data_IF_059409680553
#
_entry.id   IF_059409680553
#
_cell.length_a   1.000
_cell.length_b   1.000
_cell.length_c   1.000
_cell.angle_alpha   90.00
_cell.angle_beta   90.00
_cell.angle_gamma   90.00
#
_symmetry.space_group_name_H-M   'P 1'
#
loop_
_entity.id
_entity.type
_entity.pdbx_description
1 polymer ?
#
# COMPACT_ATOMS: atom_id res chain seq x y z
N UNK A 1 5.41 2.95 10.56
CA UNK A 1 4.06 2.57 9.67
C UNK A 1 4.63 3.45 8.20
N UNK A 2 3.86 3.29 6.78
CA UNK A 2 3.97 3.85 5.53
C UNK A 2 2.92 4.63 5.76
N UNK A 3 3.64 5.65 5.14
CA UNK A 3 2.77 7.03 5.29
C UNK A 3 2.03 6.92 4.45
N UNK A 4 1.30 8.22 4.66
CA UNK A 4 0.12 8.66 3.09
C UNK A 4 0.86 8.06 1.47
N UNK A 5 2.11 8.92 1.34
CA UNK A 5 2.44 8.91 0.05
C UNK A 5 2.91 7.57 -0.45
N UNK A 6 3.95 6.76 0.66
CA UNK A 6 3.92 5.62 0.27
C UNK A 6 3.13 4.58 -0.44
N UNK A 7 1.95 4.58 0.40
CA UNK A 7 0.46 4.13 0.08
C UNK A 7 0.20 4.01 -1.05
N UNK A 8 0.00 5.38 -1.49
CA UNK A 8 -0.37 6.05 -3.09
C UNK A 8 0.60 5.58 -4.09
N UNK A 9 1.93 5.40 -3.82
CA UNK A 9 3.08 5.26 -4.98
C UNK A 9 2.85 3.65 -5.04
N UNK A 10 2.47 3.26 -4.09
CA UNK A 10 2.33 1.55 -4.60
C UNK A 10 1.26 1.16 -5.37
N UNK A 11 -0.25 2.09 -4.90
CA UNK A 11 -1.36 1.42 -4.94
C UNK A 11 -1.61 2.28 -6.77
N UNK A 12 -0.64 3.26 -7.03
CA UNK A 12 -0.70 3.48 -8.36
C UNK A 12 0.48 2.65 -9.03
N UNK A 13 1.42 2.28 -8.94
CA UNK A 13 2.32 1.67 -9.40
C UNK A 13 1.04 0.25 -10.27
N UNK A 14 0.85 -0.35 -9.14
CA UNK A 14 -0.32 -1.68 -9.48
C UNK A 14 -1.24 -0.88 -10.32
N UNK A 15 -2.31 -0.57 -9.95
CA UNK A 15 -3.52 0.21 -10.88
C UNK A 15 -2.99 0.85 -12.54
N UNK A 16 -1.97 1.32 -12.85
CA UNK A 16 -1.24 1.73 -14.19
C UNK A 16 -0.88 0.30 -14.95
N UNK A 17 -0.68 -0.57 -14.31
CA UNK A 17 0.22 -1.93 -14.52
C UNK A 17 -1.76 -2.49 -15.04
N UNK A 18 -2.58 -2.60 -14.14
CA UNK A 18 -3.80 -2.90 -14.16
C UNK A 18 -4.43 -2.48 -15.74
N UNK A 19 -4.82 -1.06 -15.75
CA UNK A 19 -5.17 -0.14 -16.36
C UNK A 19 -4.34 -0.36 -18.18
N UNK A 20 -3.44 -0.69 -18.05
CA UNK A 20 -2.81 -1.12 -18.75
C UNK A 20 -2.93 -2.23 -19.77
N UNK A 21 -3.00 -3.30 -18.82
CA UNK A 21 -3.50 -4.59 -18.99
C UNK A 21 -4.91 -5.10 -19.77
N UNK A 22 -5.86 -4.45 -19.51
CA UNK A 22 -7.08 -3.85 -19.57
C UNK A 22 -7.09 -3.10 -20.99
N UNK A 23 -6.11 -2.26 -21.03
CA UNK A 23 -6.05 -1.22 -22.54
C UNK A 23 -5.88 -2.39 -23.83
N UNK A 24 -5.06 -3.11 -23.36
CA UNK A 24 -4.03 -3.76 -24.50
C UNK A 24 -5.51 -5.15 -24.78
N UNK A 25 -5.97 -5.33 -23.90
CA UNK A 25 -6.62 -6.52 -23.81
C UNK A 25 -7.84 -6.48 -25.01
N UNK A 26 -7.94 -5.14 -25.42
CA UNK A 26 -9.03 -4.78 -26.52
C UNK A 26 -10.52 -5.59 -26.39
N UNK A 27 -10.91 -5.71 -24.98
CA UNK A 27 -12.09 -5.88 -24.96
C UNK A 27 -12.22 -7.46 -24.40
N UNK A 28 -11.34 -8.14 -24.76
CA UNK A 28 -11.06 -9.72 -24.82
C UNK A 28 -11.06 -10.20 -22.72
N UNK A 29 -11.15 -10.82 -22.15
CA UNK A 29 -10.81 -11.26 -20.76
C UNK A 29 -9.18 -11.36 -20.33
N UNK A 30 -8.59 -10.33 -20.15
CA UNK A 30 -7.33 -10.81 -19.99
C UNK A 30 -7.18 -11.49 -18.85
N UNK A 31 -6.32 -11.98 -18.65
CA UNK A 31 -6.56 -13.29 -17.13
C UNK A 31 -5.82 -12.81 -15.86
N UNK A 32 -6.71 -11.49 -15.10
CA UNK A 32 -6.76 -11.48 -13.92
C UNK A 32 -7.06 -12.37 -12.65
N UNK A 33 -6.77 -13.51 -13.19
CA UNK A 33 -7.13 -14.34 -12.50
C UNK A 33 -5.99 -15.15 -11.62
N UNK A 34 -5.72 -14.74 -10.05
CA UNK A 34 -5.02 -14.84 -9.17
C UNK A 34 -4.54 -16.47 -9.34
N UNK A 35 -3.46 -17.01 -9.77
CA UNK A 35 -2.81 -18.43 -9.92
C UNK A 35 -2.22 -19.07 -8.60
N UNK A 36 -1.29 -18.27 -8.16
CA UNK A 36 -0.81 -18.15 -7.13
C UNK A 36 -0.05 -17.29 -6.19
N UNK A 37 0.13 -17.68 -5.03
CA UNK A 37 0.54 -16.48 -4.25
C UNK A 37 2.26 -17.17 -3.74
N UNK A 38 3.04 -15.85 -4.17
CA UNK A 38 4.67 -16.30 -3.68
C UNK A 38 5.00 -15.81 -2.40
N UNK A 39 6.54 -15.92 -1.91
CA UNK A 39 6.66 -15.37 -0.23
C UNK A 39 8.16 -15.64 -0.42
N UNK A 40 9.30 -15.03 0.53
CA UNK A 40 10.51 -15.87 0.90
C UNK A 40 10.35 -16.36 1.96
N UNK A 41 11.42 -17.19 2.01
CA UNK A 41 11.12 -17.87 3.40
C UNK A 41 12.15 -16.54 4.74
N UNK A 42 11.76 -16.75 6.15
CA UNK A 42 12.35 -16.45 7.43
C UNK A 42 13.77 -17.26 7.62
N UNK A 43 14.67 -16.82 8.20
CA UNK A 43 15.34 -17.55 8.08
C UNK A 43 15.26 -18.95 9.21
N UNK A 44 14.14 -18.88 10.35
CA UNK A 44 13.80 -20.09 10.36
C UNK A 44 13.30 -20.57 9.88
N UNK A 45 12.43 -20.37 8.88
CA UNK A 45 11.51 -20.88 7.95
C UNK A 45 12.61 -21.88 6.90
N UNK A 46 13.67 -21.05 6.62
CA UNK A 46 14.30 -22.23 5.74
C UNK A 46 15.43 -23.22 6.26
N UNK A 47 15.78 -23.15 7.77
CA UNK A 47 16.42 -23.98 8.42
C UNK A 47 15.44 -25.14 9.06
N UNK A 48 13.88 -25.10 9.28
CA UNK A 48 13.09 -25.73 9.36
C UNK A 48 12.62 -26.53 8.02
N UNK A 49 12.54 -25.91 6.64
CA UNK A 49 12.17 -26.25 5.57
C UNK A 49 12.81 -27.69 5.20
N UNK A 50 12.12 -28.44 4.89
CA UNK A 50 12.32 -29.97 4.05
C UNK A 50 11.74 -30.00 3.06
N UNK A 51 12.24 -31.21 2.09
CA UNK A 51 13.49 -31.54 2.07
C UNK A 51 14.59 -29.83 1.85
N UNK A 52 15.70 -30.26 2.38
CA UNK A 52 16.99 -29.10 2.36
C UNK A 52 17.10 -28.78 0.89
N UNK A 53 16.37 -29.62 -0.34
CA UNK A 53 16.98 -29.48 -1.89
C UNK A 53 15.70 -28.57 -2.28
N UNK A 54 13.99 -28.49 -1.15
CA UNK A 54 13.44 -27.47 -1.72
C UNK A 54 13.78 -25.64 -1.49
N UNK A 55 12.96 -24.77 -2.52
CA UNK A 55 13.00 -23.69 -2.48
C UNK A 55 13.28 -22.95 -1.35
N UNK A 56 12.17 -22.93 -0.66
CA UNK A 56 12.07 -22.66 0.55
C UNK A 56 13.65 -22.84 1.71
N UNK A 57 14.51 -23.87 1.63
CA UNK A 57 15.33 -24.45 1.81
C UNK A 57 16.61 -23.59 1.58
N UNK A 58 16.27 -23.66 0.12
CA UNK A 58 17.85 -22.27 -0.34
C UNK A 58 17.39 -21.27 -0.38
N UNK A 59 16.47 -20.60 0.36
CA UNK A 59 16.13 -18.93 0.42
C UNK A 59 15.79 -18.40 -0.87
N UNK A 60 15.14 -19.19 -1.75
CA UNK A 60 14.29 -18.77 -3.23
C UNK A 60 13.22 -18.69 -3.01
N UNK A 61 12.51 -18.04 -3.82
CA UNK A 61 10.87 -17.06 -3.63
C UNK A 61 10.70 -19.01 -3.79
N UNK A 62 9.00 -18.97 -3.40
CA UNK A 62 8.58 -20.27 -3.47
C UNK A 62 7.00 -19.95 -3.45
N UNK A 63 6.14 -20.44 -4.92
CA UNK A 63 4.92 -20.78 -4.19
C UNK A 63 3.95 -21.62 -2.82
N UNK A 64 3.28 -21.31 -2.71
CA UNK A 64 2.50 -21.25 -1.75
C UNK A 64 1.21 -22.26 -2.22
N UNK A 65 0.70 -23.34 -1.42
CA UNK A 65 -0.89 -23.88 -1.50
C UNK A 65 -1.51 -23.41 -0.32
N UNK A 66 -2.57 -24.61 -0.60
CA UNK A 66 -3.64 -24.90 0.53
C UNK A 66 -3.11 -25.39 1.63
N UNK A 67 -2.14 -26.04 2.04
CA UNK A 67 -0.95 -27.19 2.94
C UNK A 67 -0.45 -25.73 3.66
N UNK A 68 0.22 -24.53 3.36
CA UNK A 68 0.85 -23.41 3.67
C UNK A 68 0.51 -23.43 4.96
N UNK A 69 0.97 -23.50 6.20
CA UNK A 69 1.24 -22.65 7.29
C UNK A 69 1.96 -21.68 7.63
N UNK A 70 2.66 -21.20 6.72
CA UNK A 70 3.38 -19.71 6.69
C UNK A 70 2.39 -18.56 7.59
N UNK A 71 2.47 -18.15 8.39
CA UNK A 71 2.49 -16.74 9.30
C UNK A 71 3.81 -15.75 9.16
N UNK A 72 2.51 -14.61 8.50
CA UNK A 72 3.49 -13.91 8.92
C UNK A 72 3.14 -12.57 9.73
N UNK A 73 3.68 -11.57 10.28
CA UNK A 73 3.23 -10.55 11.07
C UNK A 73 3.89 -10.53 12.20
N UNK A 74 4.33 -9.20 13.28
CA UNK A 74 4.93 -9.19 14.58
C UNK A 74 4.32 -10.45 15.54
N UNK A 75 5.30 -10.48 16.28
CA UNK A 75 4.97 -11.18 17.56
C UNK A 75 3.87 -11.27 18.18
N UNK A 76 2.68 -12.22 18.42
CA UNK A 76 1.56 -12.04 18.65
C UNK A 76 0.41 -11.79 17.91
N UNK A 77 0.51 -11.02 17.05
CA UNK A 77 -0.45 -10.69 15.66
C UNK A 77 0.17 -11.49 14.60
N UNK A 78 0.79 -12.71 14.58
CA UNK A 78 0.64 -13.22 12.97
C UNK A 78 -0.67 -14.07 12.42
N UNK A 79 -0.96 -13.61 11.13
CA UNK A 79 -1.89 -14.21 10.45
C UNK A 79 -1.18 -15.19 9.15
N UNK A 80 -1.99 -16.10 9.05
CA UNK A 80 -1.49 -16.98 7.63
C UNK A 80 -1.77 -16.22 6.58
N UNK A 81 -0.72 -16.42 5.43
CA UNK A 81 -0.69 -15.46 4.22
C UNK A 81 -1.57 -15.76 3.48
N UNK A 82 -1.97 -17.54 3.65
CA UNK A 82 -2.58 -18.15 2.43
C UNK A 82 -4.08 -17.36 2.75
N UNK A 83 -4.92 -17.59 1.89
CA UNK A 83 -6.71 -17.15 2.21
C UNK A 83 -7.24 -18.40 2.88
N UNK A 84 -7.89 -17.38 4.09
CA UNK A 84 -8.82 -18.59 5.10
C UNK A 84 -10.31 -17.50 4.79
N UNK A 85 -11.07 -18.51 5.00
CA UNK A 85 -12.58 -18.28 4.91
C UNK A 85 -12.85 -19.12 6.63
N UNK A 86 -13.67 -18.56 7.32
CA UNK A 86 -14.33 -18.97 8.62
C UNK A 86 -13.42 -19.87 9.61
N UNK A 87 -12.05 -19.80 9.24
CA UNK A 87 -10.45 -20.19 9.73
C UNK A 87 -10.44 -21.13 9.65
N UNK A 88 -10.49 -21.49 8.22
CA UNK A 88 -10.04 -23.29 7.39
C UNK A 88 -9.25 -22.64 5.90
N UNK A 89 -8.20 -22.76 6.16
CA UNK A 89 -7.95 -22.49 4.36
C UNK A 89 -8.44 -23.03 3.13
N UNK A 90 -8.75 -22.03 2.04
CA UNK A 90 -9.13 -22.21 1.02
C UNK A 90 -8.70 -23.09 0.35
N UNK A 91 -9.18 -24.32 -0.70
CA UNK A 91 -8.06 -25.40 -1.04
C UNK A 91 -7.78 -24.89 -2.37
N UNK A 92 -8.15 -23.78 -2.92
CA UNK A 92 -7.55 -23.75 -3.66
C UNK A 92 -7.66 -21.75 -4.37
N UNK A 93 -7.80 -21.27 -5.34
CA UNK A 93 -8.21 -20.07 -5.63
C UNK A 93 -8.75 -19.61 -6.81
N UNK A 94 -9.51 -20.74 -7.18
CA UNK A 94 -10.04 -20.27 -8.40
C UNK A 94 -10.90 -19.78 -8.06
N UNK A 95 -11.65 -18.57 -9.18
CA UNK A 95 -12.67 -17.29 -8.88
C UNK A 95 -11.95 -16.04 -7.91
N UNK A 96 -10.52 -16.02 -7.83
CA UNK A 96 -9.95 -14.89 -7.53
C UNK A 96 -9.76 -13.89 -8.34
N UNK A 97 -10.33 -13.29 -9.24
CA UNK A 97 -10.23 -12.43 -10.39
C UNK A 97 -10.10 -10.65 -10.07
N UNK A 98 -8.58 -10.43 -10.11
CA UNK A 98 -8.46 -8.77 -9.81
C UNK A 98 -8.94 -7.52 -10.21
N UNK A 99 -10.37 -7.61 -9.70
CA UNK A 99 -11.06 -6.25 -9.98
C UNK A 99 -10.80 -4.68 -10.19
N UNK A 100 -10.36 -4.51 -8.38
CA UNK A 100 -9.58 -2.98 -8.63
C UNK A 100 -8.44 -3.23 -7.36
N UNK A 101 -7.87 -2.66 -7.24
CA UNK A 101 -6.48 -2.05 -6.30
C UNK A 101 -7.28 -0.64 -5.72
N UNK A 102 -7.47 -0.65 -4.51
CA UNK A 102 -7.90 0.28 -3.46
C UNK A 102 -6.63 1.20 -2.42
N UNK A 103 -6.45 2.44 -2.52
CA UNK A 103 -5.62 2.56 -1.19
C UNK A 103 -6.40 3.28 -0.51
N UNK A 104 -6.28 2.52 1.45
CA UNK A 104 -6.72 3.22 2.09
C UNK A 104 -5.72 4.11 3.11
N UNK A 105 -6.36 5.32 4.07
CA UNK A 105 -4.62 5.86 4.23
C UNK A 105 -3.98 4.90 4.82
N UNK A 106 -3.87 3.36 5.11
CA UNK A 106 -2.98 2.48 6.07
C UNK A 106 -2.68 1.86 5.03
N UNK A 107 -3.45 1.42 4.01
CA UNK A 107 -3.00 -0.08 3.75
C UNK A 107 -3.71 0.15 2.09
N UNK A 108 -3.11 -1.34 1.39
CA UNK A 108 -3.47 -1.47 0.01
C UNK A 108 -5.05 -2.50 0.40
N UNK A 109 -5.69 -2.81 -0.40
CA UNK A 109 -6.80 -3.65 -0.74
C UNK A 109 -6.80 -4.17 -2.36
N UNK A 110 -6.69 -4.95 -2.53
CA UNK A 110 -6.89 -5.90 -3.83
C UNK A 110 -8.32 -6.47 -3.82
N UNK A 111 -9.05 -6.06 -4.54
CA UNK A 111 -10.41 -6.77 -4.47
C UNK A 111 -10.32 -7.91 -5.44
N UNK A 112 -10.73 -9.18 -5.19
CA UNK A 112 -10.65 -10.37 -6.04
C UNK A 112 -12.45 -11.22 -6.63
N UNK A 113 -13.24 -9.70 -6.36
CA UNK A 113 -14.47 -10.15 -6.01
C UNK A 113 -15.18 -11.02 -5.02
N UNK A 114 -15.11 -11.67 -5.26
CA UNK A 114 -15.16 -13.32 -4.20
C UNK A 114 -14.69 -12.49 -2.90
N UNK A 115 -13.24 -12.40 -2.93
CA UNK A 115 -12.75 -11.88 -1.39
C UNK A 115 -11.88 -10.94 -2.15
N UNK A 116 -11.37 -10.14 -1.08
CA UNK A 116 -10.64 -9.28 -0.83
C UNK A 116 -9.52 -9.42 0.32
N UNK A 117 -8.53 -8.52 -0.09
CA UNK A 117 -6.87 -8.82 0.82
C UNK A 117 -6.61 -7.44 0.71
N UNK A 118 -6.95 -7.26 2.08
CA UNK A 118 -6.26 -5.79 2.92
C UNK A 118 -4.74 -6.01 2.82
N UNK A 119 -3.74 -5.28 3.07
CA UNK A 119 -2.41 -5.49 3.25
C UNK A 119 -2.34 -4.34 3.50
N UNK A 120 -1.38 -4.08 5.22
CA UNK A 120 -0.84 -2.57 5.72
C UNK A 120 1.00 -3.06 5.26
N UNK A 121 0.87 -1.95 4.50
CA UNK A 121 2.83 -1.95 4.08
C UNK A 121 3.54 -1.14 5.34
N UNK A 122 4.67 -1.31 5.24
CA UNK A 122 5.99 -1.25 6.69
C UNK A 122 6.43 0.20 5.25
N UNK A 123 7.82 0.58 6.54
CA UNK A 123 8.42 1.99 5.77
C UNK A 123 9.48 1.44 4.95
N UNK A 124 9.59 0.08 4.53
CA UNK A 124 10.93 -0.11 3.81
C UNK A 124 9.44 -1.29 2.50
N UNK A 125 8.61 -0.68 2.25
CA UNK A 125 8.02 -2.12 1.52
C UNK A 125 7.45 -0.87 0.23
N UNK A 126 7.70 -1.80 -1.03
CA UNK A 126 7.49 -1.23 -2.62
C UNK A 126 6.70 -2.59 -3.29
N UNK A 127 5.71 -1.88 -3.91
CA UNK A 127 5.27 -2.58 -5.20
C UNK A 127 6.03 -3.28 -5.88
N UNK A 128 5.92 -3.76 -6.57
CA UNK A 128 7.00 -3.69 -8.25
C UNK A 128 5.56 -5.13 -8.89
N UNK A 129 6.01 -4.84 -10.45
CA UNK A 129 5.45 -5.84 -11.15
C UNK A 129 6.23 -6.16 -12.42
N UNK A 130 6.34 -7.27 -12.40
CA UNK A 130 7.57 -7.99 -13.10
C UNK A 130 6.52 -9.30 -14.27
N UNK A 131 7.21 -9.18 -15.60
CA UNK A 131 6.73 -10.00 -16.36
C UNK A 131 6.78 -11.58 -15.89
N UNK A 132 6.63 -12.29 -16.55
CA UNK A 132 6.78 -13.75 -16.14
C UNK A 132 8.16 -14.02 -16.44
N UNK A 133 8.82 -13.95 -17.41
CA UNK A 133 9.91 -14.01 -17.79
C UNK A 133 10.86 -13.74 -16.64
N UNK A 134 11.09 -11.98 -16.40
CA UNK A 134 11.84 -11.43 -15.13
C UNK A 134 11.52 -12.09 -14.30
N UNK A 135 10.37 -12.84 -13.33
CA UNK A 135 10.12 -13.42 -12.31
C UNK A 135 10.61 -14.97 -12.38
N UNK A 136 10.61 -16.07 -13.40
CA UNK A 136 11.12 -16.71 -13.44
C UNK A 136 12.70 -16.86 -13.41
N UNK A 137 13.11 -16.06 -14.23
CA UNK A 137 14.55 -16.08 -14.07
C UNK A 137 15.22 -15.32 -13.47
N UNK A 138 15.10 -14.07 -13.09
CA UNK A 138 16.08 -12.84 -12.30
C UNK A 138 14.75 -12.70 -10.94
N UNK A 139 14.02 -13.07 -10.13
CA UNK A 139 13.60 -12.47 -9.15
C UNK A 139 13.80 -14.61 -8.25
N UNK A 140 12.74 -15.21 -8.92
CA UNK A 140 12.56 -16.31 -8.16
C UNK A 140 13.88 -17.37 -7.77
N UNK A 141 14.76 -17.13 -9.08
CA UNK A 141 16.17 -17.94 -9.18
C UNK A 141 17.32 -17.89 -7.81
N UNK A 142 16.69 -16.37 -7.46
CA UNK A 142 18.29 -15.29 -6.99
C UNK A 142 17.95 -15.65 -5.35
N UNK A 143 18.79 -15.79 -4.62
CA UNK A 143 18.67 -16.03 -3.11
C UNK A 143 18.26 -14.47 -2.76
N UNK A 144 17.44 -14.46 -1.41
CA UNK A 144 16.88 -12.98 -0.88
C UNK A 144 18.38 -12.46 -0.43
N UNK A 145 19.58 -13.17 -0.24
CA UNK A 145 21.12 -12.01 0.53
C UNK A 145 21.47 -11.92 -1.11
N UNK A 146 21.29 -12.32 -2.36
CA UNK A 146 22.04 -11.67 -2.81
C UNK A 146 21.13 -10.47 -3.89
N UNK A 147 19.59 -10.53 -3.57
CA UNK A 147 18.49 -9.65 -3.92
C UNK A 147 18.90 -8.17 -3.09
N UNK A 148 18.98 -8.91 -1.73
CA UNK A 148 19.37 -7.77 -1.06
C UNK A 148 17.80 -6.79 -0.79
N UNK A 149 16.68 -7.66 -1.26
CA UNK A 149 15.34 -7.47 -1.11
C UNK A 149 14.66 -8.50 -0.75
N UNK A 150 13.62 -8.86 0.03
CA UNK A 150 12.91 -9.99 0.19
C UNK A 150 11.71 -9.72 -0.31
N UNK A 151 10.91 -10.83 -0.89
CA UNK A 151 9.39 -10.91 -1.70
C UNK A 151 8.20 -10.79 -0.44
N UNK A 152 7.91 -10.13 0.14
CA UNK A 152 6.78 -10.49 1.32
C UNK A 152 5.73 -11.11 0.53
N UNK A 153 5.03 -10.55 -0.41
CA UNK A 153 4.15 -11.64 -0.97
C UNK A 153 3.82 -11.17 -2.28
N UNK A 154 3.81 -11.99 -3.50
CA UNK A 154 3.97 -11.75 -4.70
C UNK A 154 2.65 -12.93 -5.27
N UNK A 155 1.57 -12.14 -5.92
CA UNK A 155 0.27 -12.54 -6.54
C UNK A 155 0.78 -12.51 -7.71
N UNK A 156 0.55 -13.78 -8.35
CA UNK A 156 0.59 -14.37 -9.77
C UNK A 156 -0.51 -14.28 -10.67
N UNK A 157 -0.87 -13.60 -11.62
CA UNK A 157 -2.06 -13.41 -13.17
C UNK A 157 -1.14 -14.47 -13.72
N UNK A 158 -0.30 -15.45 -13.76
CA UNK A 158 0.02 -16.34 -15.25
C UNK A 158 1.37 -15.29 -16.39
N UNK A 159 0.65 -14.15 -16.51
CA UNK A 159 1.70 -13.59 -17.50
C UNK A 159 2.74 -12.39 -16.77
N UNK A 160 1.79 -12.05 -15.28
CA UNK A 160 2.80 -10.96 -14.60
C UNK A 160 2.57 -11.55 -12.72
N UNK A 161 3.76 -10.94 -12.30
CA UNK A 161 3.62 -11.10 -10.77
C UNK A 161 3.50 -9.58 -10.39
N UNK A 162 2.72 -8.86 -9.40
CA UNK A 162 2.34 -8.19 -8.36
C UNK A 162 3.39 -8.57 -7.46
N UNK A 163 4.54 -7.96 -6.80
CA UNK A 163 5.13 -7.97 -5.71
C UNK A 163 5.27 -6.79 -4.77
N UNK A 164 5.31 -7.75 -3.74
CA UNK A 164 5.04 -6.06 -2.70
C UNK A 164 6.39 -6.76 -1.72
N UNK A 165 7.64 -5.84 -2.47
CA UNK A 165 9.31 -6.27 -1.87
C UNK A 165 9.26 -5.71 -0.77
N UNK A 166 9.92 -6.17 0.59
CA UNK A 166 10.45 -5.59 1.44
C UNK A 166 12.33 -5.72 1.87
N UNK A 167 12.52 -4.97 2.53
CA UNK A 167 14.22 -5.06 2.97
C UNK A 167 14.01 -6.41 4.10
N UNK A 168 13.05 -6.37 4.97
CA UNK A 168 13.64 -7.19 6.65
C UNK A 168 12.13 -7.84 6.39
N UNK A 169 11.53 -8.44 5.80
CA UNK A 169 9.99 -8.69 6.03
C UNK A 169 9.31 -8.89 6.99
N UNK A 170 9.32 -7.54 7.45
CA UNK A 170 9.04 -6.51 8.26
C UNK A 170 7.61 -6.43 7.92
N UNK A 171 6.55 -7.22 7.68
CA UNK A 171 5.18 -6.57 7.51
C UNK A 171 4.44 -6.88 8.68
N UNK A 172 4.01 -5.83 9.52
CA UNK A 172 2.92 -6.02 10.86
C UNK A 172 1.67 -6.23 10.23
N UNK A 173 1.17 -7.76 10.41
CA UNK A 173 -0.11 -8.23 10.08
C UNK A 173 -0.59 -8.05 11.51
N UNK A 174 -0.66 -6.56 12.09
CA UNK A 174 -1.55 -6.02 13.01
C UNK A 174 -2.89 -6.52 12.56
N UNK A 175 -3.22 -6.01 11.44
CA UNK A 175 -4.31 -6.44 10.46
C UNK A 175 -4.12 -6.63 8.52
N UNK A 176 -3.47 -7.70 8.75
CA UNK A 176 -3.47 -8.40 7.56
C UNK A 176 -2.06 -9.74 6.88
N UNK A 177 -2.50 -10.27 6.06
CA UNK A 177 -3.22 -10.30 4.94
C UNK A 177 -5.17 -10.94 5.82
N UNK A 178 -5.42 -9.88 5.52
CA UNK A 178 -7.29 -10.00 6.06
C UNK A 178 -8.05 -10.64 4.87
N UNK A 179 -8.43 -11.69 4.59
CA UNK A 179 -8.96 -12.00 3.54
C UNK A 179 -10.35 -12.47 4.20
N UNK A 180 -10.97 -11.65 3.18
CA UNK A 180 -12.60 -11.70 3.40
C UNK A 180 -13.65 -11.31 2.45
N UNK A 181 -15.18 -11.58 2.48
CA UNK A 181 -15.67 -12.00 1.91
C UNK A 181 -16.76 -10.44 1.34
N UNK A 182 -16.83 -9.36 2.69
CA UNK A 182 -17.58 -8.35 2.42
C UNK A 182 -16.75 -7.53 2.79
N UNK A 183 -16.61 -6.48 2.00
CA UNK A 183 -16.06 -5.30 2.42
C UNK A 183 -15.96 -4.77 3.96
N UNK A 184 -17.10 -4.20 4.15
CA UNK A 184 -17.73 -4.31 5.30
C UNK A 184 -16.76 -4.78 6.71
N UNK A 185 -16.27 -6.04 6.60
CA UNK A 185 -15.59 -6.94 7.75
C UNK A 185 -13.90 -5.94 7.37
N UNK A 186 -13.73 -5.69 6.55
CA UNK A 186 -12.20 -4.98 6.97
C UNK A 186 -11.81 -4.40 7.60
N UNK A 187 -10.89 -4.94 8.86
CA UNK A 187 -10.78 -4.60 9.92
C UNK A 187 -10.03 -3.14 10.45
N UNK A 188 -9.53 -2.36 9.28
CA UNK A 188 -9.03 -0.84 9.03
C UNK A 188 -10.38 -0.29 8.30
N UNK A 189 -10.71 0.82 9.12
CA UNK A 189 -11.67 1.96 8.26
C UNK A 189 -11.35 2.89 8.81
N UNK A 190 -10.44 3.64 8.48
CA UNK A 190 -10.15 5.40 8.60
C UNK A 190 -10.44 6.36 7.54
N UNK A 191 -11.03 7.15 7.61
CA UNK A 191 -11.25 8.01 6.66
C UNK A 191 -10.23 8.58 5.70
N UNK A 192 -10.23 8.55 4.19
CA UNK A 192 -9.76 9.49 3.92
C UNK A 192 -9.53 11.04 4.41
N UNK A 193 -8.40 11.25 3.87
CA UNK A 193 -8.97 13.16 4.27
C UNK A 193 -8.86 13.76 2.89
N UNK A 194 -8.39 13.05 1.78
CA UNK A 194 -8.61 13.88 0.65
C UNK A 194 -9.91 13.00 -0.43
N UNK A 195 -10.15 11.43 -0.20
CA UNK A 195 -11.64 11.31 -0.53
C UNK A 195 -13.05 11.63 -0.23
N UNK A 196 -12.86 11.72 1.81
CA UNK A 196 -14.17 11.90 2.48
C UNK A 196 -13.77 12.79 3.09
N UNK A 197 -13.42 14.10 2.65
CA UNK A 197 -12.77 15.07 3.93
C UNK A 197 -14.15 15.39 5.05
N UNK A 198 -15.05 15.09 4.65
CA UNK A 198 -16.44 15.31 5.78
C UNK A 198 -16.42 14.38 6.67
N UNK A 199 -16.02 12.92 5.93
CA UNK A 199 -15.41 11.72 7.33
C UNK A 199 -15.05 12.26 8.19
N UNK A 200 -13.55 12.37 7.78
CA UNK A 200 -12.69 12.61 8.60
C UNK A 200 -12.55 13.77 9.37
N UNK A 201 -13.41 14.55 9.08
CA UNK A 201 -13.74 15.91 10.00
C UNK A 201 -14.51 15.73 11.55
N UNK A 202 -15.84 14.42 10.55
CA UNK A 202 -16.27 13.68 11.53
C UNK A 202 -15.64 12.85 12.62
N UNK A 203 -14.69 12.53 12.44
CA UNK A 203 -14.08 11.63 13.26
C UNK A 203 -13.32 12.34 14.41
N UNK A 204 -12.85 13.29 14.07
CA UNK A 204 -12.10 14.55 14.42
C UNK A 204 -12.90 14.91 15.56
N UNK A 205 -14.19 15.28 14.89
CA UNK A 205 -14.88 15.53 16.14
C UNK A 205 -15.20 15.06 16.99
N UNK A 206 -15.63 13.67 17.14
CA UNK A 206 -15.49 12.36 17.50
C UNK A 206 -14.82 12.41 18.80
N UNK A 207 -13.08 12.38 18.20
CA UNK A 207 -12.42 12.18 18.82
C UNK A 207 -12.11 13.12 20.16
N UNK A 208 -12.14 14.46 19.72
CA UNK A 208 -12.58 16.03 20.38
C UNK A 208 -13.92 15.28 21.82
N UNK A 209 -14.74 15.01 21.19
CA UNK A 209 -15.96 14.63 22.28
C UNK A 209 -15.82 13.63 23.14
N UNK A 210 -14.59 12.65 22.60
CA UNK A 210 -14.59 11.45 23.34
C UNK A 210 -12.83 11.52 24.63
N UNK A 211 -12.06 12.75 24.23
CA UNK A 211 -11.08 12.77 24.78
C UNK A 211 -11.42 13.04 26.47
N UNK A 212 -10.70 12.29 27.11
CA UNK A 212 -10.42 12.73 28.38
C UNK A 212 -9.42 13.53 28.05
N UNK A 213 -8.73 14.49 29.65
CA UNK A 213 -7.75 14.85 29.83
C UNK A 213 -6.95 13.81 30.01
N UNK A 214 -6.08 14.51 28.85
CA UNK A 214 -4.61 13.07 28.58
C UNK A 214 -3.19 14.19 28.58
N UNK A 215 -2.05 13.99 29.43
CA UNK A 215 -1.15 14.22 29.40
C UNK A 215 -0.08 13.70 27.69
N UNK A 216 -0.92 12.91 27.03
CA UNK A 216 -0.50 12.51 25.66
C UNK A 216 -0.09 13.63 24.83
N UNK A 217 1.11 13.76 24.04
CA UNK A 217 1.22 14.88 23.23
C UNK A 217 0.24 14.22 21.96
N UNK A 218 0.26 15.44 21.60
CA UNK A 218 -1.02 15.63 20.12
C UNK A 218 -0.58 14.65 18.78
N UNK A 219 0.66 15.03 18.51
CA UNK A 219 1.82 14.59 17.85
C UNK A 219 1.61 12.83 18.09
N UNK A 220 2.12 12.58 18.99
CA UNK A 220 1.54 10.81 19.06
C UNK A 220 0.38 9.91 19.19
N UNK A 221 -0.76 11.14 19.51
CA UNK A 221 -2.20 11.00 19.15
C UNK A 221 -2.65 10.12 17.95
N UNK A 222 -2.12 11.56 17.22
CA UNK A 222 -2.53 11.84 15.70
C UNK A 222 -1.95 10.29 15.45
N UNK A 223 -0.96 10.02 15.03
CA UNK A 223 0.28 9.03 14.63
C UNK A 223 -0.41 7.82 15.04
N UNK A 224 -1.42 8.06 16.29
CA UNK A 224 -2.15 6.41 16.43
C UNK A 224 -3.53 6.03 15.76
N UNK A 225 -3.84 7.15 15.30
CA UNK A 225 -5.45 7.19 15.55
C UNK A 225 -6.18 7.56 14.44
N UNK A 226 -5.12 8.48 13.42
CA UNK A 226 -5.67 8.97 11.99
C UNK A 226 -5.09 7.94 10.85
N UNK A 227 -4.98 7.61 10.20
CA UNK A 227 -4.83 6.76 9.35
C UNK A 227 -4.14 7.57 8.03
N UNK A 228 -3.36 6.99 7.64
CA UNK A 228 -2.08 7.70 6.94
C UNK A 228 -1.23 8.63 7.35
N UNK A 229 -1.05 8.75 8.90
CA UNK A 229 -0.10 9.80 9.23
C UNK A 229 0.82 8.96 10.20
N UNK A 230 2.35 8.88 9.30
CA UNK A 230 3.14 8.83 10.47
C UNK A 230 3.74 9.49 11.32
N UNK A 231 5.41 8.82 10.83
CA UNK A 231 6.32 9.69 11.65
C UNK A 231 6.38 10.90 11.77
N UNK A 232 6.90 11.08 10.03
CA UNK A 232 7.65 12.06 8.90
C UNK A 232 5.83 13.14 8.99
N UNK A 233 5.37 12.07 8.26
CA UNK A 233 4.06 13.12 8.34
C UNK A 233 3.45 13.74 9.11
N UNK A 234 3.42 13.52 10.51
CA UNK A 234 3.17 14.16 11.53
C UNK A 234 3.60 15.00 11.53
N UNK A 235 4.94 15.87 11.55
CA UNK A 235 5.88 16.27 11.50
C UNK A 235 5.53 17.27 10.80
N UNK A 236 5.29 16.88 9.60
CA UNK A 236 4.97 18.10 7.95
C UNK A 236 3.64 18.39 8.54
N UNK A 237 2.80 17.78 8.97
CA UNK A 237 1.38 18.09 9.00
C UNK A 237 1.39 18.92 9.92
N UNK A 238 1.98 19.40 11.15
CA UNK A 238 1.92 19.98 12.38
C UNK A 238 3.21 21.41 12.13
N UNK A 239 3.92 21.13 11.88
CA UNK A 239 4.86 22.26 10.68
C UNK A 239 3.81 22.97 9.27
N UNK A 240 3.20 22.30 8.74
CA UNK A 240 2.06 23.24 7.80
C UNK A 240 0.64 23.62 8.87
N UNK A 241 0.67 23.18 9.65
CA UNK A 241 -0.51 23.72 10.50
C UNK A 241 0.60 24.80 11.28
N UNK A 242 1.58 25.26 11.31
CA UNK A 242 1.86 26.19 12.52
C UNK A 242 1.79 25.58 13.38
N UNK A 243 2.07 24.51 14.07
CA UNK A 243 1.37 24.12 15.09
C UNK A 243 2.56 23.39 16.15
N UNK A 244 3.25 23.51 17.35
CA UNK A 244 3.88 22.89 18.01
C UNK A 244 4.00 21.74 18.18
N UNK A 245 5.13 20.43 17.90
CA UNK A 245 4.98 19.13 18.11
C UNK A 245 5.19 19.05 19.56
N UNK A 246 4.88 19.75 20.28
CA UNK A 246 5.35 19.45 22.30
C UNK A 246 3.64 19.69 22.32
N UNK A 247 2.77 19.90 21.39
CA UNK A 247 1.18 20.35 22.17
C UNK A 247 0.78 18.78 22.73
N UNK A 248 0.61 19.53 24.29
CA UNK A 248 -0.23 18.23 24.45
C UNK A 248 -1.92 17.98 24.20
N UNK A 249 -2.44 16.68 24.10
CA UNK A 249 -3.54 16.51 23.15
C UNK A 249 -4.51 17.26 24.04
N UNK A 250 -4.87 17.74 25.15
CA UNK A 250 -5.70 18.70 25.66
C UNK A 250 -5.26 20.08 24.61
N UNK A 251 -4.32 20.65 25.31
CA UNK A 251 -3.70 22.31 24.33
C UNK A 251 -4.35 22.12 22.94
N UNK A 252 -4.13 20.92 22.35
CA UNK A 252 -4.26 20.65 20.82
C UNK A 252 -5.99 20.76 20.83
N UNK A 253 -6.97 19.60 21.20
CA UNK A 253 -8.05 19.77 21.02
C UNK A 253 -9.13 20.93 21.87
N UNK A 254 -8.85 21.79 22.78
CA UNK A 254 -9.60 22.75 23.13
C UNK A 254 -9.29 24.06 22.90
N UNK A 255 -8.25 23.91 21.68
CA UNK A 255 -8.66 25.31 20.60
C UNK A 255 -8.99 24.86 19.03
N UNK A 256 -10.15 25.77 18.98
CA UNK A 256 -10.71 24.91 17.78
C UNK A 256 -9.72 25.42 16.28
N UNK A 257 -9.39 26.83 16.62
CA UNK A 257 -8.36 26.92 15.20
C UNK A 257 -7.18 26.52 15.07
N UNK A 258 -6.57 25.53 16.05
CA UNK A 258 -5.36 24.40 16.24
C UNK A 258 -5.81 23.47 15.19
N UNK A 259 -6.95 23.02 15.77
CA UNK A 259 -7.74 21.76 15.11
C UNK A 259 -7.98 22.32 13.46
N UNK A 260 -8.32 23.34 13.13
CA UNK A 260 -8.91 23.41 12.16
C UNK A 260 -7.60 23.57 11.82
N UNK A 261 -6.58 24.09 11.58
CA UNK A 261 -5.88 24.45 10.90
C UNK A 261 -4.65 23.06 10.39
N UNK A 262 -4.69 22.23 11.91
CA UNK A 262 -4.21 20.90 11.77
C UNK A 262 -5.20 19.86 10.32
N UNK A 263 -6.40 20.08 10.35
CA UNK A 263 -7.30 19.18 9.41
C UNK A 263 -6.73 20.18 8.07
N UNK A 264 -6.95 21.40 7.69
CA UNK A 264 -6.55 21.81 6.34
C UNK A 264 -4.93 21.42 6.15
N UNK A 265 -4.14 21.68 7.23
CA UNK A 265 -2.70 21.35 6.70
C UNK A 265 -2.62 19.79 6.05
N UNK A 266 -3.14 19.01 7.10
CA UNK A 266 -3.19 17.42 6.48
C UNK A 266 -4.10 17.40 4.66
N UNK A 267 -4.92 17.89 4.86
CA UNK A 267 -5.84 17.80 3.57
C UNK A 267 -5.28 18.59 2.56
N UNK A 268 -4.30 19.50 2.44
CA UNK A 268 -3.47 20.46 1.58
C UNK A 268 -2.13 19.09 1.59
N UNK A 269 -1.52 18.92 2.34
CA UNK A 269 -0.19 17.63 2.24
C UNK A 269 -0.58 16.72 1.43
N UNK A 270 -2.33 16.02 1.51
CA UNK A 270 -2.78 14.69 1.13
C UNK A 270 -3.07 15.08 -0.80
N UNK A 271 -3.37 16.12 -0.34
CA UNK A 271 -4.00 16.75 -2.15
C UNK A 271 -2.34 17.14 -2.84
N UNK A 272 -1.40 17.63 -2.15
CA UNK A 272 -0.21 17.71 -2.53
C UNK A 272 0.65 16.23 -3.44
N UNK A 273 0.83 15.31 -2.46
CA UNK A 273 1.20 13.83 -2.65
C UNK A 273 0.10 13.68 -3.98
N UNK A 274 -0.98 13.38 -3.75
CA UNK A 274 -2.02 13.28 -4.79
C UNK A 274 -1.37 13.68 -6.56
N UNK A 275 -1.25 15.07 -6.63
CA UNK A 275 -0.80 15.94 -7.47
C UNK A 275 0.49 15.61 -7.83
N UNK A 276 1.27 14.98 -6.70
CA UNK A 276 2.79 14.85 -7.31
C UNK A 276 2.63 13.42 -8.16
N UNK A 277 1.59 12.60 -7.61
CA UNK A 277 2.13 11.50 -7.72
C UNK A 277 1.05 10.90 -9.53
N UNK A 278 0.03 11.84 -9.84
CA UNK A 278 -0.59 12.12 -10.91
C UNK A 278 0.03 12.80 -12.02
N UNK A 279 0.77 13.20 -11.47
CA UNK A 279 2.03 13.97 -12.51
C UNK A 279 3.81 13.41 -13.05
N UNK A 280 3.78 12.16 -12.11
CA UNK A 280 4.48 11.10 -12.53
C UNK A 280 4.05 10.87 -14.50
N UNK A 281 4.94 11.56 -15.05
CA UNK A 281 5.15 11.35 -16.50
C UNK A 281 6.01 9.71 -17.11
N UNK A 282 5.18 9.05 -18.02
CA UNK A 282 5.99 7.99 -18.72
C UNK A 282 6.94 8.64 -19.86
N UNK A 283 8.14 8.61 -19.55
CA UNK A 283 9.50 8.88 -19.93
C UNK A 283 9.57 7.36 -21.00
N UNK A 284 9.16 7.08 -22.25
CA UNK A 284 9.69 5.59 -22.52
C UNK A 284 11.84 5.43 -22.60
N UNK A 285 11.74 4.48 -21.84
CA UNK A 285 13.27 4.58 -21.69
C UNK A 285 13.67 4.69 -20.27
N UNK A 286 12.81 5.91 -19.18
CA UNK A 286 13.50 5.85 -18.19
C UNK A 286 12.26 5.84 -17.12
N UNK A 287 12.40 4.35 -15.62
CA UNK A 287 11.46 4.26 -14.81
C UNK A 287 11.71 5.86 -13.79
N UNK A 288 10.33 6.25 -13.53
CA UNK A 288 10.28 7.59 -12.41
C UNK A 288 11.73 8.76 -12.47
N UNK A 289 11.14 9.63 -13.17
CA UNK A 289 11.90 10.77 -13.16
C UNK A 289 11.28 11.66 -12.86
N UNK A 290 11.37 12.52 -11.17
CA UNK A 290 10.59 13.71 -11.47
C UNK A 290 10.80 14.63 -12.25
N UNK A 291 9.61 14.98 -13.26
CA UNK A 291 10.15 16.01 -13.75
C UNK A 291 10.67 17.27 -13.08
N UNK A 292 11.92 17.94 -13.98
CA UNK A 292 12.91 18.56 -13.29
C UNK A 292 11.90 20.57 -13.76
N UNK A 293 12.19 21.50 -13.10
CA UNK A 293 11.20 22.21 -13.12
C UNK A 293 11.08 23.15 -14.78
N UNK A 294 12.11 22.58 -15.18
CA UNK A 294 12.45 22.41 -16.69
C UNK A 294 11.45 22.29 -17.53
N UNK A 295 11.07 20.99 -17.29
CA UNK A 295 10.56 20.11 -18.09
C UNK A 295 8.73 20.40 -17.70
N UNK A 296 8.31 20.42 -16.32
CA UNK A 296 7.22 21.50 -16.02
C UNK A 296 7.07 22.51 -16.69
N UNK A 297 7.65 23.61 -16.86
CA UNK A 297 7.59 24.70 -17.93
C UNK A 297 7.22 24.09 -19.58
N UNK A 298 8.10 23.26 -19.79
CA UNK A 298 8.31 23.36 -21.24
C UNK A 298 6.79 22.24 -21.86
N UNK A 299 6.71 20.96 -20.83
CA UNK A 299 4.75 20.91 -20.67
C UNK A 299 3.94 21.78 -20.87
N UNK A 300 3.88 22.47 -19.59
CA UNK A 300 2.92 23.63 -19.83
C UNK A 300 2.72 24.68 -21.32
N UNK A 301 3.82 24.85 -21.39
CA UNK A 301 4.19 25.83 -22.60
C UNK A 301 3.59 24.99 -24.03
N UNK A 302 3.72 23.61 -24.28
CA UNK A 302 3.17 23.04 -24.91
C UNK A 302 1.86 22.98 -24.80
N UNK A 303 1.49 22.71 -23.82
CA UNK A 303 -0.30 22.56 -23.76
C UNK A 303 -0.90 24.02 -24.41
N UNK A 304 -0.10 24.77 -23.31
CA UNK A 304 -0.83 26.33 -23.71
C UNK A 304 -0.41 26.52 -25.77
N UNK A 305 0.21 26.21 -26.46
CA UNK A 305 0.80 25.84 -27.70
C UNK A 305 -0.63 24.90 -28.27
N UNK A 306 -0.43 23.89 -28.12
CA UNK A 306 -1.70 22.85 -28.68
C UNK A 306 -2.87 23.57 -28.54
N UNK A 307 -3.36 23.97 -27.37
CA UNK A 307 -4.85 24.71 -26.78
C UNK A 307 -5.09 26.09 -27.67
N UNK A 308 -4.09 26.60 -28.39
CA UNK A 308 -4.44 27.48 -29.08
C UNK A 308 -4.32 27.04 -30.87
N UNK A 309 -3.99 25.55 -31.01
CA UNK A 309 -4.09 25.44 -32.57
C UNK A 309 -5.53 24.60 -32.84
N UNK A 310 -5.64 23.94 -31.34
CA UNK A 310 -7.53 23.39 -31.40
C UNK A 310 -8.18 24.40 -31.40
N UNK A 311 -8.29 25.80 -31.63
CA UNK A 311 -9.48 26.66 -31.72
C UNK A 311 -9.62 27.29 -33.03
N UNK A 312 -8.58 26.78 -34.65
CA UNK A 312 -8.56 27.10 -35.80
C UNK A 312 -8.77 26.15 -36.63
#
# INVERSE_FOLDING_TARGET
MPEYAEILGNVYTINRWFEELQRNAGGSTTPTALQCIWTDATKPEMQKARPKSSRCARGLVYPMDSSSKIMRGSSGAQKPLWPHCDNAPLRNLDGFELHHVKATPRTIVFDFGAMRLQLQLHIHMVSQVYTRGQWDQEIAQVPSEVRKFRVGVGLDFGGWVVALLTADNVFTVRTCPHWVAAHSNLPVHHADVYEDYMAFLRDIAESIRNSASSEVLAINWVRTNIGGVGVYMSEEIFFVAGLSPFLSLQEFFRCPSRVARFCEGFWTLAHQQRIRYTRWLNVHAKKQVLISSRMKTLWTEFLVRASRLLVL
#
